data_IF_558362329241
#
_entry.id   IF_558362329241
#
_cell.length_a   1.000
_cell.length_b   1.000
_cell.length_c   1.000
_cell.angle_alpha   90.00
_cell.angle_beta   90.00
_cell.angle_gamma   90.00
#
_symmetry.space_group_name_H-M   'P 1'
#
loop_
_entity.id
_entity.type
_entity.pdbx_description
1 polymer ?
#
# COMPACT_ATOMS: atom_id res chain seq x y z
N UNK A 1 -21.89 38.95 10.42
CA UNK A 1 -20.15 38.53 9.53
C UNK A 1 -19.79 37.24 9.91
N UNK A 2 -19.49 36.29 10.01
CA UNK A 2 -18.85 35.32 10.07
C UNK A 2 -17.22 35.19 9.72
N UNK A 3 -16.19 35.39 10.75
CA UNK A 3 -14.94 35.55 9.91
C UNK A 3 -14.72 34.13 10.02
N UNK A 4 -14.23 33.58 8.45
CA UNK A 4 -13.51 32.42 7.97
C UNK A 4 -11.99 32.30 8.62
N UNK A 5 -12.04 31.89 9.74
CA UNK A 5 -10.60 31.50 10.43
C UNK A 5 -10.00 30.39 9.66
N UNK A 6 -9.34 30.81 8.29
CA UNK A 6 -8.81 30.18 7.75
C UNK A 6 -7.14 30.32 8.39
N UNK A 7 -7.32 29.28 8.85
CA UNK A 7 -5.67 28.88 9.30
C UNK A 7 -4.93 28.30 8.49
N UNK A 8 -3.71 29.61 7.75
CA UNK A 8 -2.98 29.29 6.70
C UNK A 8 -2.78 27.54 6.22
N UNK A 9 -2.79 27.16 5.40
CA UNK A 9 -2.58 25.99 4.94
C UNK A 9 -0.88 25.40 5.34
N UNK A 10 -0.58 24.63 6.42
CA UNK A 10 0.80 24.08 6.73
C UNK A 10 1.99 23.74 5.78
N UNK A 11 2.83 25.15 5.11
CA UNK A 11 3.95 25.26 4.67
C UNK A 11 5.30 24.92 5.19
N UNK A 12 6.05 23.94 4.78
CA UNK A 12 7.50 23.93 5.96
C UNK A 12 8.14 25.14 4.85
N UNK A 13 8.87 25.41 5.57
CA UNK A 13 10.44 25.68 5.51
C UNK A 13 11.50 25.12 4.94
N UNK A 14 11.65 23.87 5.71
CA UNK A 14 12.91 22.68 5.75
C UNK A 14 11.59 21.51 5.56
N UNK A 15 11.99 20.76 4.67
CA UNK A 15 11.35 19.18 4.80
C UNK A 15 11.99 18.28 5.62
N UNK A 16 13.10 18.43 6.52
CA UNK A 16 13.39 17.67 7.69
C UNK A 16 12.94 16.15 7.43
N UNK A 17 13.49 15.51 6.26
CA UNK A 17 13.37 14.07 5.12
C UNK A 17 13.86 12.91 6.67
N UNK A 18 14.98 13.38 7.71
CA UNK A 18 15.13 12.78 8.98
C UNK A 18 13.81 12.76 10.31
N UNK A 19 13.04 13.63 10.08
CA UNK A 19 11.89 13.13 11.32
C UNK A 19 11.08 12.13 10.79
N UNK A 20 10.99 10.77 11.53
CA UNK A 20 10.15 9.98 11.21
C UNK A 20 8.55 9.97 11.53
N UNK A 21 8.47 11.18 12.47
CA UNK A 21 6.99 11.43 13.60
C UNK A 21 6.64 12.04 12.42
N UNK A 22 6.62 12.90 11.36
CA UNK A 22 6.10 13.43 10.38
C UNK A 22 5.97 12.74 9.30
N UNK A 23 4.66 12.61 9.07
CA UNK A 23 4.16 12.69 7.87
C UNK A 23 4.71 12.63 6.33
N UNK A 24 5.11 11.60 5.27
CA UNK A 24 5.90 11.42 4.56
C UNK A 24 5.38 12.71 3.39
N UNK A 25 4.21 13.16 3.20
CA UNK A 25 3.73 14.08 2.45
C UNK A 25 2.81 15.33 2.96
N UNK A 26 4.17 16.25 3.26
CA UNK A 26 3.92 17.66 3.43
C UNK A 26 4.32 19.06 2.51
N UNK A 27 3.52 19.58 2.19
CA UNK A 27 3.56 20.86 1.05
C UNK A 27 5.27 21.58 1.53
N UNK A 28 6.24 21.60 0.98
CA UNK A 28 7.74 22.36 1.55
C UNK A 28 7.91 23.18 0.11
N UNK A 29 8.82 24.57 0.97
CA UNK A 29 8.97 25.47 -0.11
C UNK A 29 10.06 24.65 -1.40
N UNK A 30 10.89 23.79 -0.50
CA UNK A 30 11.84 23.16 -1.51
C UNK A 30 11.50 21.79 -2.67
N UNK A 31 10.38 21.15 -1.82
CA UNK A 31 9.80 20.17 -3.14
C UNK A 31 8.78 19.69 -3.50
N UNK A 32 7.97 21.15 -2.89
CA UNK A 32 6.48 21.02 -3.57
C UNK A 32 5.74 20.19 -2.87
N UNK A 33 4.84 20.08 -3.92
CA UNK A 33 3.94 18.44 -3.12
C UNK A 33 4.76 17.50 -3.39
N UNK A 34 5.96 17.08 -3.51
CA UNK A 34 6.67 15.89 -3.13
C UNK A 34 6.62 15.43 -1.85
N UNK A 35 7.15 14.15 -1.90
CA UNK A 35 7.54 14.02 -0.46
C UNK A 35 9.09 14.28 -0.10
N UNK A 36 9.10 14.72 1.47
CA UNK A 36 9.70 15.29 2.57
C UNK A 36 11.26 14.29 2.26
N UNK A 37 11.26 13.52 2.40
CA UNK A 37 12.03 12.21 1.94
C UNK A 37 11.62 11.62 0.43
N UNK A 38 12.87 10.17 0.02
CA UNK A 38 13.44 9.70 -0.69
C UNK A 38 12.31 8.62 -0.19
N UNK A 39 11.72 7.60 -1.17
CA UNK A 39 10.85 7.05 -1.14
C UNK A 39 11.55 5.65 0.01
N UNK A 40 11.00 5.16 0.76
CA UNK A 40 11.52 4.07 1.44
C UNK A 40 11.27 2.70 0.23
N UNK A 41 12.69 2.37 -0.19
CA UNK A 41 12.36 1.17 -0.89
C UNK A 41 12.91 -0.32 -0.21
N UNK A 42 13.48 -0.45 1.18
CA UNK A 42 13.87 -1.40 1.48
C UNK A 42 12.70 -1.37 2.83
N UNK A 43 11.80 -2.31 2.97
CA UNK A 43 11.51 -2.84 4.04
C UNK A 43 12.07 -3.72 5.42
N UNK A 44 12.16 -3.19 6.30
CA UNK A 44 12.21 -4.29 7.57
C UNK A 44 12.46 -5.25 7.29
N UNK A 45 12.81 -6.48 8.33
CA UNK A 45 13.14 -7.90 7.80
C UNK A 45 11.86 -8.55 8.24
N UNK A 46 11.07 -8.15 9.09
CA UNK A 46 9.81 -8.25 9.29
C UNK A 46 8.56 -8.57 8.58
N UNK A 47 8.82 -7.86 7.11
CA UNK A 47 7.84 -8.05 5.75
C UNK A 47 8.68 -8.82 4.87
N UNK A 48 9.92 -9.23 5.16
CA UNK A 48 10.30 -10.09 3.60
C UNK A 48 9.58 -10.52 2.84
N UNK A 49 8.88 -11.25 3.64
CA UNK A 49 8.16 -12.40 2.64
C UNK A 49 7.27 -11.14 2.02
N UNK A 50 6.36 -10.12 2.37
CA UNK A 50 6.26 -9.09 1.33
C UNK A 50 6.68 -8.69 0.36
N UNK A 51 8.17 -8.09 0.93
CA UNK A 51 9.17 -7.93 -0.39
C UNK A 51 8.88 -8.91 -1.23
N UNK A 52 9.27 -10.38 -0.82
CA UNK A 52 9.57 -11.13 -1.76
C UNK A 52 8.59 -11.38 -2.74
N UNK A 53 6.92 -11.30 -2.27
CA UNK A 53 6.57 -11.42 -3.08
C UNK A 53 5.94 -10.53 -4.12
N UNK A 54 5.61 -9.01 -3.86
CA UNK A 54 6.45 -8.24 -4.60
C UNK A 54 7.69 -8.06 -5.80
N UNK A 55 8.29 -8.45 -5.22
CA UNK A 55 9.74 -8.92 -6.60
C UNK A 55 8.93 -9.70 -7.74
N UNK A 56 8.28 -10.53 -7.33
CA UNK A 56 7.80 -12.17 -8.31
C UNK A 56 6.65 -11.91 -8.70
N UNK A 57 5.59 -10.82 -8.18
CA UNK A 57 4.77 -10.30 -8.87
C UNK A 57 4.40 -10.40 -10.12
N UNK A 58 5.13 -9.25 -10.66
CA UNK A 58 5.05 -8.72 -11.91
C UNK A 58 5.18 -9.77 -13.04
N UNK A 59 4.10 -9.36 -14.10
CA UNK A 59 4.65 -10.06 -15.43
C UNK A 59 5.76 -10.37 -16.04
N UNK A 60 6.30 -9.36 -15.92
CA UNK A 60 7.79 -9.85 -16.42
C UNK A 60 8.63 -9.05 -14.99
N UNK A 61 9.16 -10.17 -14.49
CA UNK A 61 9.84 -9.56 -13.32
C UNK A 61 11.46 -9.06 -13.56
N UNK A 62 12.36 -8.18 -13.12
CA UNK A 62 13.95 -7.55 -13.37
C UNK A 62 14.34 -8.44 -14.12
N UNK A 63 14.89 -9.92 -14.16
CA UNK A 63 15.33 -10.77 -14.44
C UNK A 63 14.67 -10.74 -15.92
N UNK A 64 13.76 -10.48 -16.35
CA UNK A 64 13.15 -10.81 -17.57
C UNK A 64 12.41 -12.21 -17.44
N UNK A 65 12.80 -12.37 -16.78
CA UNK A 65 11.23 -14.01 -16.59
C UNK A 65 10.08 -13.57 -15.89
N UNK A 66 9.29 -14.78 -16.33
CA UNK A 66 7.78 -14.69 -16.28
C UNK A 66 7.29 -14.62 -14.59
N UNK A 67 6.54 -13.71 -13.69
CA UNK A 67 6.35 -13.75 -12.64
C UNK A 67 5.31 -14.51 -12.30
N UNK A 68 4.47 -14.18 -11.47
CA UNK A 68 3.43 -14.71 -10.44
C UNK A 68 2.60 -14.58 -11.12
N UNK A 69 2.09 -13.16 -11.74
CA UNK A 69 0.89 -12.97 -12.47
C UNK A 69 0.89 -13.20 -13.94
N UNK A 70 2.06 -13.54 -14.29
CA UNK A 70 2.17 -14.05 -15.71
C UNK A 70 1.58 -15.49 -15.59
N UNK A 71 1.55 -16.44 -14.66
CA UNK A 71 1.15 -17.56 -14.19
C UNK A 71 0.07 -17.71 -13.98
N UNK A 72 -0.63 -16.67 -13.08
CA UNK A 72 -1.60 -16.58 -12.35
C UNK A 72 -1.72 -17.39 -11.22
N UNK A 73 -0.52 -17.66 -10.38
CA UNK A 73 -0.41 -17.75 -9.41
C UNK A 73 -0.31 -17.04 -7.90
N UNK A 74 -0.48 -15.83 -7.85
CA UNK A 74 -0.41 -14.86 -7.28
C UNK A 74 -1.43 -15.01 -5.67
N UNK A 75 -2.74 -15.69 -6.27
CA UNK A 75 -3.76 -16.22 -4.93
C UNK A 75 -3.21 -16.74 -4.37
N UNK A 76 -2.63 -18.24 -5.27
CA UNK A 76 -2.26 -19.34 -3.93
C UNK A 76 -1.11 -18.83 -3.43
N UNK A 77 0.09 -18.09 -3.79
CA UNK A 77 0.87 -17.35 -3.07
C UNK A 77 0.75 -16.97 -1.99
N UNK A 78 0.03 -15.78 -1.85
CA UNK A 78 -0.54 -14.80 -1.19
C UNK A 78 -1.36 -16.01 0.15
N UNK A 79 -2.29 -16.73 -0.45
CA UNK A 79 -3.04 -17.91 0.48
C UNK A 79 -1.92 -18.75 1.27
N UNK A 80 -1.64 -19.18 0.83
CA UNK A 80 -0.15 -19.99 1.21
C UNK A 80 1.09 -19.45 1.96
N UNK A 81 1.95 -18.60 1.52
CA UNK A 81 3.19 -17.79 2.04
C UNK A 81 2.94 -16.44 2.72
N UNK A 82 2.03 -15.61 2.95
CA UNK A 82 1.90 -14.70 3.53
C UNK A 82 1.21 -14.93 5.10
N UNK A 83 2.03 -14.71 5.31
CA UNK A 83 1.35 -14.80 7.64
C UNK A 83 0.56 -13.14 7.49
N UNK A 84 -0.33 -13.39 8.69
CA UNK A 84 -0.43 -12.52 9.37
C UNK A 84 -0.16 -11.35 9.97
N UNK A 85 0.83 -10.28 9.17
CA UNK A 85 1.91 -9.10 9.68
C UNK A 85 0.75 -8.16 10.59
N UNK A 86 0.11 -7.82 10.81
CA UNK A 86 -0.60 -6.71 11.42
C UNK A 86 0.02 -7.02 12.74
N UNK A 87 0.71 -7.37 13.94
CA UNK A 87 1.62 -7.33 14.73
C UNK A 87 2.80 -6.76 14.26
N UNK A 88 3.29 -7.13 13.21
CA UNK A 88 4.28 -6.28 12.95
C UNK A 88 4.62 -5.21 12.57
N UNK A 89 3.24 -4.83 12.01
CA UNK A 89 2.86 -3.11 11.75
C UNK A 89 2.80 -2.37 12.60
N UNK A 90 1.89 -3.16 13.76
CA UNK A 90 2.04 -2.12 15.55
C UNK A 90 3.56 -1.98 15.83
N UNK A 91 4.60 -2.44 15.92
CA UNK A 91 5.97 -2.49 16.42
C UNK A 91 6.22 -0.99 15.34
N UNK A 92 6.18 -0.83 14.07
CA UNK A 92 6.68 0.28 13.66
C UNK A 92 5.96 1.64 13.70
N UNK A 93 4.78 1.30 14.42
CA UNK A 93 3.82 2.86 14.53
C UNK A 93 3.94 4.33 14.37
N UNK A 94 5.34 4.08 14.71
CA UNK A 94 5.48 5.67 14.73
C UNK A 94 6.31 6.17 14.02
N UNK A 95 6.88 5.21 13.38
CA UNK A 95 7.45 5.86 11.99
C UNK A 95 6.56 5.94 10.77
N UNK A 96 6.11 7.05 10.35
CA UNK A 96 4.90 7.52 9.56
C UNK A 96 5.50 7.35 8.02
N UNK A 97 6.53 7.41 7.64
CA UNK A 97 7.27 7.20 6.23
C UNK A 97 7.26 5.97 6.04
N UNK A 98 7.66 4.57 6.93
CA UNK A 98 7.45 3.66 6.71
C UNK A 98 5.88 2.86 6.85
N UNK A 99 4.93 3.63 7.73
CA UNK A 99 3.80 2.96 7.76
C UNK A 99 3.24 3.75 5.78
N UNK A 100 3.19 4.43 5.29
CA UNK A 100 3.32 5.01 3.96
C UNK A 100 3.81 3.74 3.01
N UNK A 101 4.72 3.52 3.27
CA UNK A 101 5.70 2.57 2.59
C UNK A 101 5.02 1.02 2.35
N UNK A 102 4.54 1.05 3.71
CA UNK A 102 4.08 -0.59 3.83
C UNK A 102 2.44 -0.29 3.11
N UNK A 103 1.36 0.85 3.36
CA UNK A 103 -0.03 1.12 2.82
C UNK A 103 0.47 1.02 1.13
N UNK A 104 1.16 1.74 0.69
CA UNK A 104 1.67 1.26 -0.72
C UNK A 104 1.93 0.21 -1.16
N UNK A 105 2.93 -0.68 -0.63
CA UNK A 105 3.26 -2.23 -0.93
C UNK A 105 1.81 -3.17 -0.77
N UNK A 106 1.09 -2.77 0.25
CA UNK A 106 0.43 -3.66 0.13
C UNK A 106 -1.25 -3.77 -0.60
N UNK A 107 -0.94 -2.09 -0.37
CA UNK A 107 -2.08 -1.67 -1.78
C UNK A 107 -1.95 -2.42 -3.39
N UNK A 108 -0.70 -2.34 -3.78
CA UNK A 108 -0.03 -3.16 -4.66
C UNK A 108 -0.88 -4.40 -4.55
N UNK A 109 -0.54 -5.28 -3.82
CA UNK A 109 -0.62 -6.08 -3.47
C UNK A 109 -1.88 -6.83 -3.72
N UNK A 110 -2.39 -6.05 -2.90
CA UNK A 110 -4.39 -6.08 -2.95
C UNK A 110 -4.98 -6.26 -3.84
N UNK A 111 -4.69 -4.96 -4.93
CA UNK A 111 -5.09 -4.64 -6.19
C UNK A 111 -4.88 -5.75 -7.21
N UNK A 112 -3.30 -6.17 -7.17
CA UNK A 112 -2.77 -7.31 -8.34
C UNK A 112 -3.84 -8.67 -7.57
N UNK A 113 -4.03 -9.15 -6.23
CA UNK A 113 -4.74 -9.94 -5.53
C UNK A 113 -6.21 -10.36 -6.46
N UNK A 114 -6.79 -9.02 -6.13
CA UNK A 114 -7.99 -9.22 -6.29
C UNK A 114 -8.48 -9.02 -8.10
N UNK A 115 -7.45 -8.50 -9.21
CA UNK A 115 -8.13 -8.18 -10.59
C UNK A 115 -6.86 -9.23 -11.19
N UNK A 116 -6.35 -10.41 -10.19
CA UNK A 116 -5.22 -11.17 -11.16
C UNK A 116 -6.41 -12.17 -12.02
N UNK A 117 -7.83 -12.74 -11.36
CA UNK A 117 -9.01 -13.27 -12.40
C UNK A 117 -8.96 -13.15 -13.51
N UNK A 118 -8.98 -11.63 -13.48
CA UNK A 118 -9.41 -10.03 -14.80
C UNK A 118 -8.28 -10.67 -15.70
N UNK A 119 -7.15 -10.08 -15.21
CA UNK A 119 -5.75 -9.95 -15.82
C UNK A 119 -5.71 -11.71 -17.17
N UNK A 120 -6.06 -12.40 -16.22
CA UNK A 120 -5.54 -14.13 -16.61
C UNK A 120 -6.55 -14.13 -17.49
N UNK A 121 -7.83 -13.58 -17.84
CA UNK A 121 -8.98 -13.68 -18.50
C UNK A 121 -8.61 -13.01 -20.23
N UNK A 122 -8.40 -11.67 -19.65
CA UNK A 122 -7.62 -10.57 -20.73
C UNK A 122 -6.68 -10.93 -21.47
N UNK A 123 -5.67 -11.89 -20.93
CA UNK A 123 -4.52 -12.50 -21.19
C UNK A 123 -5.01 -13.56 -22.32
N UNK A 124 -5.98 -13.93 -22.30
CA UNK A 124 -6.56 -15.07 -22.62
C UNK A 124 -7.37 -14.82 -24.15
N UNK A 125 -7.89 -13.35 -24.39
CA UNK A 125 -8.60 -12.83 -25.09
C UNK A 125 -10.14 -13.02 -25.15
N UNK A 126 -10.23 -12.72 -23.75
CA UNK A 126 -11.66 -13.13 -23.63
C UNK A 126 -11.59 -11.55 -22.83
N UNK A 127 -13.59 -11.10 -22.65
CA UNK A 127 -13.40 -10.28 -22.11
C UNK A 127 -13.09 -10.20 -20.35
N UNK A 128 -12.43 -8.94 -19.84
CA UNK A 128 -12.15 -9.00 -18.27
C UNK A 128 -12.71 -9.23 -17.26
N UNK A 129 -14.08 -9.60 -17.26
CA UNK A 129 -14.61 -10.63 -16.57
C UNK A 129 -15.07 -9.89 -14.88
N UNK A 130 -14.53 -10.42 -13.87
CA UNK A 130 -15.37 -10.16 -12.29
C UNK A 130 -13.77 -10.74 -11.42
N UNK A 131 -13.08 -9.39 -10.83
CA UNK A 131 -12.04 -9.76 -9.82
C UNK A 131 -12.52 -10.89 -8.74
N UNK A 132 -11.82 -10.92 -8.06
CA UNK A 132 -12.15 -11.85 -6.49
C UNK A 132 -12.50 -10.73 -6.00
N UNK A 133 -13.52 -11.20 -4.92
CA UNK A 133 -14.93 -10.22 -4.18
C UNK A 133 -14.41 -10.23 -2.64
N UNK A 134 -13.21 -11.29 -2.28
CA UNK A 134 -12.71 -11.08 -1.17
C UNK A 134 -11.42 -10.83 -1.19
N UNK A 135 -10.61 -9.97 0.03
CA UNK A 135 -9.25 -10.11 0.55
C UNK A 135 -9.09 -11.19 1.49
N UNK A 136 -7.95 -11.90 2.04
CA UNK A 136 -7.76 -12.68 2.56
C UNK A 136 -7.50 -11.88 3.73
N UNK A 137 -7.95 -12.31 5.27
CA UNK A 137 -7.56 -11.76 6.29
C UNK A 137 -5.93 -11.55 6.33
N UNK A 138 -5.04 -12.28 5.99
CA UNK A 138 -3.47 -12.20 6.11
C UNK A 138 -3.43 -10.70 5.10
N UNK A 139 -4.09 -10.36 4.47
CA UNK A 139 -3.69 -8.96 3.28
C UNK A 139 -4.19 -7.60 3.78
N UNK A 140 -5.77 -8.35 4.50
CA UNK A 140 -6.73 -7.25 4.84
C UNK A 140 -6.84 -6.51 6.05
N UNK A 141 -6.04 -7.27 7.17
CA UNK A 141 -6.04 -6.94 8.71
C UNK A 141 -4.66 -6.09 8.48
N UNK A 142 -3.53 -6.42 8.02
CA UNK A 142 -2.43 -5.62 8.03
C UNK A 142 -2.36 -4.05 7.09
N UNK A 143 -2.98 -3.95 5.92
CA UNK A 143 -3.27 -2.95 5.18
C UNK A 143 -4.31 -2.20 5.85
N UNK A 144 -5.17 -2.13 6.27
CA UNK A 144 -5.99 -1.63 7.45
C UNK A 144 -5.70 -0.55 8.63
N UNK A 145 -4.60 -1.91 9.40
CA UNK A 145 -4.03 -1.19 10.13
C UNK A 145 -3.14 -0.43 9.68
N UNK A 146 -2.31 -0.27 8.52
CA UNK A 146 -1.52 1.04 7.87
C UNK A 146 -2.58 1.79 7.67
N UNK A 147 -4.09 1.91 7.51
CA UNK A 147 -4.58 3.11 6.85
C UNK A 147 -4.76 3.89 8.43
N UNK A 148 -5.44 3.10 9.47
CA UNK A 148 -5.59 3.85 10.46
C UNK A 148 -4.42 4.43 10.98
N UNK A 149 -3.18 4.32 10.83
CA UNK A 149 -2.31 4.79 11.74
C UNK A 149 -1.45 5.86 10.70
N UNK A 150 -1.70 5.80 9.04
CA UNK A 150 -0.95 6.68 8.37
C UNK A 150 -2.26 7.93 8.19
N UNK A 151 -3.73 7.49 8.02
CA UNK A 151 -4.55 8.29 7.11
C UNK A 151 -5.42 9.13 8.54
N UNK A 152 -5.37 10.50 8.50
CA UNK A 152 -6.04 11.34 9.20
C UNK A 152 -7.45 11.46 8.30
N UNK A 153 -8.59 10.37 8.42
CA UNK A 153 -9.32 10.69 7.30
C UNK A 153 -9.97 12.52 7.35
N UNK A 154 -10.01 12.31 5.64
CA UNK A 154 -10.75 12.98 4.92
C UNK A 154 -10.66 12.22 3.20
N UNK A 155 -9.31 11.60 2.72
CA UNK A 155 -9.11 11.68 1.11
C UNK A 155 -9.42 10.78 0.39
N UNK A 156 -8.64 9.41 1.67
CA UNK A 156 -8.53 8.53 0.62
C UNK A 156 -9.37 7.15 1.16
N UNK A 157 -10.47 7.48 1.81
CA UNK A 157 -11.28 5.80 2.43
C UNK A 157 -12.30 5.96 1.98
N UNK A 158 -12.97 6.20 0.47
CA UNK A 158 -14.02 5.72 0.01
C UNK A 158 -14.27 4.04 -0.33
N UNK A 159 -12.82 3.79 -0.42
CA UNK A 159 -12.67 1.99 -1.56
C UNK A 159 -12.44 1.37 -0.22
N UNK A 160 -11.36 1.30 0.99
CA UNK A 160 -11.25 0.59 1.99
C UNK A 160 -12.39 0.45 2.88
N UNK A 161 -12.93 1.20 3.18
CA UNK A 161 -14.17 1.34 4.46
C UNK A 161 -15.15 0.20 4.02
N UNK A 162 -15.33 -0.30 2.53
CA UNK A 162 -16.08 -1.01 2.27
C UNK A 162 -15.43 -2.81 2.47
N UNK A 163 -14.41 -2.73 2.49
CA UNK A 163 -13.32 -3.92 2.31
C UNK A 163 -13.62 -4.55 3.95
N UNK A 164 -13.26 -3.82 4.48
CA UNK A 164 -13.19 -4.43 6.72
C UNK A 164 -14.34 -4.28 6.40
N UNK A 165 -15.86 -3.77 6.24
CA UNK A 165 -17.06 -4.09 6.58
C UNK A 165 -17.57 -5.31 6.14
N UNK A 166 -16.73 -6.43 5.29
CA UNK A 166 -17.40 -7.52 4.93
C UNK A 166 -16.97 -8.92 5.70
N UNK A 167 -16.09 -8.62 7.04
CA UNK A 167 -15.54 -9.63 7.44
C UNK A 167 -16.49 -10.10 8.88
#
# INVERSE_FOLDING_TARGET
MGSLNTTPFPVLSDPQPTNTSLPAFMVSLTRGFLPRMDPIVTLPSDFDTVESILQRMPVKTASGAPGLLASGTLGDVVVSELPDLTDAVDKYRENLPLMNALYRDYSFLASAYLLEPCHQRFLRGEAYGLGRQVLPANLARPIARCAELFVPLPFFLPYLSKLSLSL
#
